data_IF_292584844602
#
_entry.id   IF_292584844602
#
_cell.length_a   1.000
_cell.length_b   1.000
_cell.length_c   1.000
_cell.angle_alpha   90.00
_cell.angle_beta   90.00
_cell.angle_gamma   90.00
#
_symmetry.space_group_name_H-M   'P 1'
#
loop_
_entity.id
_entity.type
_entity.pdbx_description
1 polymer ?
#
# COMPACT_ATOMS: atom_id res chain seq x y z
N UNK A 1 10.12 14.04 -0.36
CA UNK A 1 9.30 13.07 -0.11
C UNK A 1 9.48 12.06 0.87
N UNK A 2 9.21 11.73 1.59
CA UNK A 2 9.55 11.06 3.13
C UNK A 2 9.01 9.67 3.30
N UNK A 3 10.00 8.73 2.98
CA UNK A 3 9.66 7.51 2.90
C UNK A 3 10.14 7.00 4.42
N UNK A 4 10.51 7.84 5.12
CA UNK A 4 11.03 7.20 6.47
C UNK A 4 9.61 6.77 7.30
N UNK A 5 10.02 6.04 8.02
CA UNK A 5 8.69 5.21 9.33
C UNK A 5 9.53 4.78 10.28
N UNK A 6 10.38 5.76 11.22
CA UNK A 6 11.00 5.19 12.20
C UNK A 6 11.77 4.23 12.57
N UNK A 7 12.44 3.83 11.00
CA UNK A 7 13.38 2.40 11.35
C UNK A 7 12.03 1.50 11.11
N UNK A 8 10.85 1.30 10.88
CA UNK A 8 10.10 0.37 11.07
C UNK A 8 9.57 0.41 9.68
N UNK A 9 9.04 -0.87 9.01
CA UNK A 9 9.12 -1.04 7.87
C UNK A 9 7.94 -0.41 7.10
N UNK A 10 7.80 -0.18 5.79
CA UNK A 10 6.84 0.36 5.65
C UNK A 10 6.12 -0.15 3.71
N UNK A 11 4.70 -0.16 4.03
CA UNK A 11 4.00 -1.21 2.60
C UNK A 11 3.71 0.26 1.34
N UNK A 12 3.91 0.21 0.41
CA UNK A 12 3.37 1.03 -0.30
C UNK A 12 2.75 0.09 -1.48
N UNK A 13 1.11 0.75 -1.67
CA UNK A 13 0.59 -0.30 -2.53
C UNK A 13 0.54 0.66 -3.55
N UNK A 14 0.51 0.54 -4.56
CA UNK A 14 0.09 1.00 -5.75
C UNK A 14 -1.48 0.30 -6.29
N UNK A 15 -2.73 1.41 -6.60
CA UNK A 15 -4.08 1.25 -6.65
C UNK A 15 -4.51 2.41 -7.35
N UNK A 16 -5.83 1.91 -7.27
CA UNK A 16 -6.78 3.20 -8.49
C UNK A 16 -8.25 2.78 -7.99
N UNK A 17 -8.66 4.13 -8.22
CA UNK A 17 -10.45 3.92 -7.64
C UNK A 17 -10.95 2.79 -8.51
N UNK A 18 -10.86 2.48 -9.64
CA UNK A 18 -11.28 1.53 -10.64
C UNK A 18 -10.90 0.42 -10.91
N UNK A 19 -9.64 0.01 -9.70
CA UNK A 19 -9.27 -1.03 -9.79
C UNK A 19 -10.02 -1.85 -8.87
N UNK A 20 -10.90 -2.88 -9.38
CA UNK A 20 -11.53 -3.70 -7.89
C UNK A 20 -10.75 -4.67 -7.37
N UNK A 21 -10.18 -4.98 -7.55
CA UNK A 21 -8.87 -6.07 -6.67
C UNK A 21 -7.91 -5.15 -5.67
N UNK A 22 -7.34 -3.73 -6.09
CA UNK A 22 -6.96 -3.16 -5.57
C UNK A 22 -7.49 -2.85 -4.21
N UNK A 23 -9.16 -2.08 -4.41
CA UNK A 23 -9.86 -2.02 -3.33
C UNK A 23 -10.34 -2.61 -2.23
N UNK A 24 -9.87 -4.61 -3.04
CA UNK A 24 -10.24 -5.48 -1.66
C UNK A 24 -9.23 -5.55 -1.16
N UNK A 25 -7.97 -5.79 -1.71
CA UNK A 25 -6.77 -5.71 -1.23
C UNK A 25 -6.74 -4.86 0.16
N UNK A 26 -6.80 -3.44 -0.25
CA UNK A 26 -6.69 -2.24 0.57
C UNK A 26 -8.08 -2.55 1.86
N UNK A 27 -8.88 -3.06 1.36
CA UNK A 27 -10.28 -2.76 2.78
C UNK A 27 -10.04 -4.50 3.36
N UNK A 28 -9.03 -5.55 2.94
CA UNK A 28 -8.72 -6.52 3.27
C UNK A 28 -7.82 -6.08 4.76
N UNK A 29 -6.86 -5.56 4.22
CA UNK A 29 -5.73 -4.98 5.21
C UNK A 29 -6.11 -3.72 6.28
N UNK A 30 -7.50 -3.50 5.59
CA UNK A 30 -7.91 -2.05 6.79
C UNK A 30 -8.51 -2.70 7.96
N UNK A 31 -8.66 -3.94 8.02
CA UNK A 31 -9.22 -4.54 9.03
C UNK A 31 -8.50 -5.28 10.12
N UNK A 32 -7.64 -5.30 9.87
CA UNK A 32 -5.69 -5.85 10.48
C UNK A 32 -5.63 -4.99 10.29
N UNK A 33 -5.24 -3.45 10.13
CA UNK A 33 -4.29 -2.63 10.09
C UNK A 33 -3.59 -2.20 11.22
N UNK A 34 -4.62 -2.07 12.16
CA UNK A 34 -4.37 -1.30 13.94
C UNK A 34 -3.51 -2.67 14.14
N UNK A 35 -3.87 -3.96 13.81
CA UNK A 35 -3.40 -4.57 15.00
C UNK A 35 -1.72 -5.22 14.30
N UNK A 36 -1.68 -4.83 13.04
CA UNK A 36 -0.59 -4.93 12.26
C UNK A 36 0.50 -3.67 12.99
N UNK A 37 0.03 -2.47 12.97
CA UNK A 37 1.07 -1.53 13.46
C UNK A 37 1.29 -1.66 14.80
N UNK A 38 0.64 -2.15 15.61
CA UNK A 38 0.69 -2.54 17.24
C UNK A 38 2.00 -3.94 17.09
N UNK A 39 1.90 -4.24 16.53
CA UNK A 39 3.34 -5.54 16.22
C UNK A 39 3.76 -5.54 15.55
N UNK A 40 4.08 -4.92 14.84
CA UNK A 40 5.48 -4.80 13.93
C UNK A 40 6.24 -3.19 13.50
N UNK A 41 4.65 -1.99 13.92
CA UNK A 41 4.82 -0.76 13.65
C UNK A 41 4.92 -0.36 12.12
N UNK A 42 4.30 -0.88 11.32
CA UNK A 42 4.26 -0.99 9.75
C UNK A 42 3.19 0.27 9.58
N UNK A 43 3.76 0.71 8.67
CA UNK A 43 2.95 1.44 7.61
C UNK A 43 2.67 1.83 6.51
N UNK A 44 1.34 1.74 6.03
CA UNK A 44 1.31 1.61 4.60
C UNK A 44 0.91 2.87 3.93
N UNK A 45 1.48 3.10 2.61
CA UNK A 45 0.83 4.38 2.02
C UNK A 45 0.36 3.41 0.76
N UNK A 46 -0.74 4.20 0.52
CA UNK A 46 -1.87 4.07 -0.14
C UNK A 46 -1.87 4.85 -2.05
N UNK A 47 -0.96 4.58 -2.86
CA UNK A 47 -0.48 5.56 -3.95
C UNK A 47 -1.76 4.94 -4.98
N UNK A 48 -2.32 6.17 -5.04
CA UNK A 48 -3.25 5.98 -6.46
C UNK A 48 -2.52 6.63 -7.70
N UNK A 49 -2.90 5.85 -8.52
CA UNK A 49 -2.33 6.02 -9.75
C UNK A 49 -3.46 6.60 -10.60
N UNK A 50 -5.26 6.49 -9.90
CA UNK A 50 -6.03 7.97 -10.86
C UNK A 50 -5.32 9.17 -11.38
N UNK A 51 -5.69 9.61 -12.79
CA UNK A 51 -5.07 10.48 -13.49
C UNK A 51 -6.05 11.33 -13.51
N UNK A 52 -5.52 12.35 -14.12
CA UNK A 52 -6.56 13.76 -13.79
C UNK A 52 -8.38 13.61 -14.17
N UNK A 53 -8.44 12.12 -14.93
CA UNK A 53 -9.81 11.99 -14.78
C UNK A 53 -10.38 11.30 -13.61
N UNK A 54 -9.95 10.91 -12.73
CA UNK A 54 -10.71 10.08 -12.07
C UNK A 54 -10.39 10.39 -10.67
N UNK A 55 -9.00 11.38 -10.40
CA UNK A 55 -8.39 11.69 -8.98
C UNK A 55 -9.26 12.12 -8.17
N UNK A 56 -10.12 12.73 -8.82
CA UNK A 56 -11.29 13.72 -8.05
C UNK A 56 -12.15 12.73 -6.89
N UNK A 57 -11.96 10.99 -7.41
CA UNK A 57 -13.04 10.53 -6.57
C UNK A 57 -12.11 9.44 -5.49
N UNK A 58 -10.98 9.79 -5.13
CA UNK A 58 -9.71 8.75 -4.06
C UNK A 58 -10.69 9.87 -3.24
N UNK A 59 -10.43 10.58 -2.65
CA UNK A 59 -10.96 11.44 -1.49
C UNK A 59 -12.49 11.05 -0.86
N UNK A 60 -13.33 10.95 -1.80
CA UNK A 60 -14.42 10.50 -1.36
C UNK A 60 -14.56 8.63 -0.89
N UNK A 61 -13.63 8.30 -2.26
CA UNK A 61 -13.37 6.60 -1.58
C UNK A 61 -12.88 6.24 -0.55
N UNK A 62 -11.82 6.94 -0.44
CA UNK A 62 -10.98 7.11 0.76
C UNK A 62 -11.93 7.34 2.20
N UNK A 63 -12.99 8.39 2.46
CA UNK A 63 -13.51 8.30 2.75
C UNK A 63 -14.45 7.64 3.71
N UNK A 64 -14.93 7.19 2.88
CA UNK A 64 -16.53 6.30 3.17
C UNK A 64 -15.83 4.78 3.33
N UNK A 65 -14.37 4.79 2.44
CA UNK A 65 -13.88 3.59 3.25
C UNK A 65 -13.39 3.21 4.81
N UNK A 66 -12.97 4.27 5.26
CA UNK A 66 -12.52 4.58 6.50
C UNK A 66 -11.04 3.88 6.90
N UNK A 67 -10.49 4.28 5.79
CA UNK A 67 -8.89 3.94 5.81
C UNK A 67 -7.99 4.89 6.80
N UNK A 68 -7.50 4.06 7.53
CA UNK A 68 -6.38 4.93 8.46
C UNK A 68 -4.83 4.84 7.69
N UNK A 69 -4.65 4.77 6.38
CA UNK A 69 -3.21 4.77 5.71
C UNK A 69 -2.95 5.82 4.90
N UNK A 70 -2.20 6.60 4.70
CA UNK A 70 -1.46 7.86 4.18
C UNK A 70 -1.67 7.48 2.63
N UNK A 71 -2.30 8.65 1.99
CA UNK A 71 -2.62 8.45 0.55
C UNK A 71 -1.74 9.70 0.05
N UNK A 72 -1.27 8.59 -1.04
CA UNK A 72 -0.12 9.82 -2.17
C UNK A 72 -0.92 9.61 -3.16
N UNK A 73 -0.88 10.80 -4.19
CA UNK A 73 -1.73 11.17 -5.53
C UNK A 73 -0.91 11.22 -6.09
N UNK A 74 -0.67 10.00 -7.25
CA UNK A 74 0.41 10.29 -8.29
C UNK A 74 -0.16 10.50 -9.55
N UNK A 75 -0.62 11.36 -9.67
CA UNK A 75 -1.74 11.87 -11.04
C UNK A 75 -0.83 11.83 -12.38
N UNK A 76 0.26 12.18 -12.65
CA UNK A 76 1.17 12.17 -13.25
C UNK A 76 1.87 10.54 -13.91
N UNK A 77 1.86 9.97 -12.61
CA UNK A 77 2.47 8.76 -12.84
C UNK A 77 3.74 8.35 -12.32
N UNK A 78 4.14 9.35 -12.03
CA UNK A 78 5.52 9.61 -11.77
C UNK A 78 5.78 8.61 -10.96
N UNK A 79 5.49 8.27 -9.86
CA UNK A 79 6.33 7.38 -8.59
C UNK A 79 5.61 5.89 -9.36
N UNK A 80 5.04 5.63 -10.14
CA UNK A 80 4.74 4.58 -10.83
C UNK A 80 5.67 4.06 -11.59
N UNK A 81 6.24 5.17 -12.38
CA UNK A 81 7.06 4.76 -13.68
C UNK A 81 8.40 4.77 -12.89
N UNK A 82 8.73 5.42 -11.60
CA UNK A 82 10.27 5.27 -10.78
C UNK A 82 10.19 3.89 -10.42
N UNK A 83 9.36 3.51 -9.69
CA UNK A 83 8.67 1.91 -8.72
C UNK A 83 8.95 0.95 -10.34
N UNK A 84 8.35 0.94 -11.12
CA UNK A 84 8.44 0.07 -12.35
C UNK A 84 7.00 -0.82 -12.29
N UNK A 85 6.25 -0.08 -11.65
CA UNK A 85 4.54 -0.59 -11.98
C UNK A 85 4.09 -0.19 -13.33
N UNK A 86 4.10 -1.58 -13.74
CA UNK A 86 2.91 -1.45 -14.64
C UNK A 86 1.38 -2.11 -14.78
N UNK A 87 1.30 -2.58 -13.92
CA UNK A 87 -0.05 -2.77 -13.24
C UNK A 87 -0.81 -2.88 -11.87
N UNK A 88 -1.84 -3.01 -11.54
CA UNK A 88 -2.23 -2.75 -10.46
C UNK A 88 -3.14 -3.60 -10.00
N UNK A 89 -2.61 -4.56 -8.40
CA UNK A 89 -2.49 -3.74 -7.38
C UNK A 89 -1.23 -4.29 -7.30
N UNK A 90 0.04 -3.39 -6.99
CA UNK A 90 1.45 -3.97 -7.18
C UNK A 90 1.68 -3.13 -5.89
N UNK A 91 2.22 -4.03 -4.77
CA UNK A 91 2.52 -3.99 -3.62
C UNK A 91 3.90 -4.17 -2.82
N UNK A 92 4.53 -3.06 -2.55
CA UNK A 92 6.08 -3.38 -2.11
C UNK A 92 5.92 -3.23 -0.75
N UNK A 93 7.27 -3.64 -0.05
CA UNK A 93 7.66 -4.00 1.28
C UNK A 93 8.80 -3.15 1.18
N UNK A 94 8.52 -2.28 1.70
CA UNK A 94 10.03 -1.47 2.50
C UNK A 94 10.82 -1.61 3.65
N UNK A 95 11.89 -1.92 4.09
CA UNK A 95 12.68 -1.91 5.11
C UNK A 95 12.92 -0.45 5.83
N UNK A 96 13.52 -1.02 7.15
CA UNK A 96 13.62 0.56 7.74
C UNK A 96 14.64 1.06 7.19
N UNK A 97 15.48 0.78 6.55
CA UNK A 97 16.49 1.93 5.73
C UNK A 97 15.66 1.80 4.15
N UNK A 98 14.88 2.08 4.05
CA UNK A 98 14.05 2.76 2.66
C UNK A 98 14.32 1.62 1.58
N UNK A 99 14.63 0.33 1.71
CA UNK A 99 15.16 -0.58 0.69
C UNK A 99 13.89 -1.25 0.93
N UNK A 100 13.70 -1.82 -0.75
CA UNK A 100 12.55 -2.98 -1.23
C UNK A 100 12.89 -3.89 -0.77
N UNK A 101 12.54 -4.82 -0.28
CA UNK A 101 12.77 -6.33 0.25
C UNK A 101 11.65 -7.62 -0.33
N UNK A 102 10.78 -7.07 -0.72
CA UNK A 102 9.63 -7.69 -1.10
C UNK A 102 9.02 -7.32 -2.28
N UNK A 103 8.01 -7.65 -2.90
CA UNK A 103 6.62 -7.29 -3.61
C UNK A 103 6.09 -7.84 -4.40
N UNK A 104 4.74 -7.78 -4.42
CA UNK A 104 3.73 -8.56 -5.06
C UNK A 104 3.13 -8.24 -6.41
N UNK A 105 2.71 -8.50 -7.36
CA UNK A 105 1.35 -8.07 -8.51
C UNK A 105 0.03 -8.94 -8.04
N UNK A 106 -0.49 -8.10 -8.13
CA UNK A 106 -2.01 -9.04 -8.47
C UNK A 106 -2.42 -9.17 -6.98
N UNK A 107 -4.04 -9.68 -6.70
CA UNK A 107 -4.45 -9.59 -5.13
C UNK A 107 -5.39 -11.07 -5.58
N UNK A 108 -4.98 -11.84 -4.80
CA UNK A 108 -6.22 -13.02 -4.64
C UNK A 108 -6.73 -13.03 -2.89
N UNK A 109 -7.90 -13.12 -2.82
CA UNK A 109 -8.29 -13.51 -1.41
C UNK A 109 -7.43 -14.47 -0.28
N UNK A 110 -6.55 -13.79 0.71
CA UNK A 110 -5.72 -14.00 1.55
C UNK A 110 -4.19 -13.90 1.32
N UNK A 111 -4.26 -13.23 -0.13
CA UNK A 111 -2.74 -12.47 -0.56
C UNK A 111 -2.03 -11.25 1.07
N UNK A 112 -3.31 -10.67 1.21
CA UNK A 112 -2.32 -10.21 2.57
C UNK A 112 -1.86 -10.82 4.09
N UNK A 113 -2.28 -11.97 3.93
CA UNK A 113 -1.64 -13.02 4.95
C UNK A 113 -0.40 -13.27 4.43
N UNK A 114 0.42 -13.37 2.82
CA UNK A 114 1.33 -13.55 2.23
C UNK A 114 2.53 -12.30 2.89
N UNK A 115 1.91 -11.28 2.55
CA UNK A 115 2.58 -10.21 3.09
C UNK A 115 2.88 -9.82 4.02
N UNK A 116 1.46 -9.79 5.39
CA UNK A 116 1.82 -10.17 6.69
C UNK A 116 3.00 -10.99 7.43
N UNK A 117 3.46 -12.20 6.62
CA UNK A 117 4.26 -12.76 6.79
C UNK A 117 5.51 -12.62 6.70
N UNK A 118 5.65 -11.95 5.65
CA UNK A 118 7.04 -10.91 5.02
C UNK A 118 6.82 -10.05 5.89
N UNK A 119 6.20 -8.94 6.45
CA UNK A 119 6.58 -8.00 7.57
C UNK A 119 6.94 -8.43 8.74
N UNK A 120 6.34 -9.68 9.29
CA UNK A 120 6.80 -10.64 10.52
C UNK A 120 8.16 -10.67 10.65
N UNK A 121 8.42 -11.07 9.16
CA UNK A 121 10.13 -11.52 9.22
C UNK A 121 10.67 -10.73 9.20
N UNK A 122 10.33 -9.72 8.63
CA UNK A 122 11.14 -8.35 8.58
C UNK A 122 11.49 -7.47 9.71
N UNK A 123 10.88 -7.99 11.04
CA UNK A 123 10.63 -7.71 12.40
C UNK A 123 11.31 -8.57 13.41
N UNK A 124 12.02 -9.71 12.51
CA UNK A 124 11.97 -10.88 13.39
C UNK A 124 11.34 -11.16 14.20
N UNK A 125 10.00 -11.55 13.76
CA UNK A 125 8.99 -12.79 14.47
C UNK A 125 8.43 -13.96 13.95
#
# INVERSE_FOLDING_TARGET
QDLENDGNPMVMSFWATWCKPCKKELNAIAEVYEDWQEETGVKLIAVSIDDTRSMSKVAPYVNSSDWDYEIYLDSNSDLKRAMGVSTVPHTFLIDGNGKIVWHHKGYIDGDEEKLYEQIEHLVGK
#
